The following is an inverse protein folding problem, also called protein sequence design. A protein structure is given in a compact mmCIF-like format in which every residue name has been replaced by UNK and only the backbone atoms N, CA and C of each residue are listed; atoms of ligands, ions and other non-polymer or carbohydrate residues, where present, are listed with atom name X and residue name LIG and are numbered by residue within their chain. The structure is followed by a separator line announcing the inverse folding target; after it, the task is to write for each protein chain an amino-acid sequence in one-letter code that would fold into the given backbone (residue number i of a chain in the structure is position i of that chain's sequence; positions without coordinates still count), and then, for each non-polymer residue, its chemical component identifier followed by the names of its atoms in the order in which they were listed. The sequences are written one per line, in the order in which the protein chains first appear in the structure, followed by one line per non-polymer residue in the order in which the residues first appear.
data_IF_734500588515
#
_entry.id   IF_734500588515
#
_cell.length_a   1.000
_cell.length_b   1.000
_cell.length_c   1.000
_cell.angle_alpha   90.00
_cell.angle_beta   90.00
_cell.angle_gamma   90.00
#
_symmetry.space_group_name_H-M   'P 1'
#
loop_
_entity.id
_entity.type
_entity.pdbx_description
1 polymer ?
#
# COMPACT_ATOMS: atom_id res chain seq x y z
N UNK A 1 -9.40 21.53 -24.37
CA UNK A 1 -8.42 20.34 -24.66
C UNK A 1 -7.12 20.65 -25.22
N UNK A 2 -6.56 22.31 -25.99
CA UNK A 2 -5.40 22.41 -26.16
C UNK A 2 -4.60 23.01 -25.02
N UNK A 3 -5.29 23.87 -23.79
CA UNK A 3 -4.77 24.34 -22.78
C UNK A 3 -3.91 22.98 -21.60
N UNK A 4 -4.87 22.20 -21.53
CA UNK A 4 -4.75 21.04 -21.06
C UNK A 4 -3.33 20.21 -21.56
N UNK A 5 -3.15 20.19 -22.63
CA UNK A 5 -2.01 19.50 -23.55
C UNK A 5 -0.99 20.34 -23.06
N UNK A 6 -1.16 21.37 -23.43
CA UNK A 6 0.11 22.73 -23.17
C UNK A 6 0.57 22.30 -21.65
N UNK A 7 -0.30 22.70 -20.84
CA UNK A 7 0.11 22.29 -18.89
C UNK A 7 0.50 20.87 -19.09
N UNK A 8 0.06 19.78 -19.54
CA UNK A 8 1.00 18.36 -19.68
C UNK A 8 2.21 18.73 -20.20
N UNK A 9 2.44 19.43 -21.27
CA UNK A 9 3.92 19.66 -21.93
C UNK A 9 4.93 20.44 -21.44
N UNK A 10 4.56 21.62 -20.78
CA UNK A 10 4.77 22.33 -19.40
C UNK A 10 5.43 22.04 -18.71
N UNK A 11 4.69 20.54 -17.85
CA UNK A 11 4.88 20.09 -16.63
C UNK A 11 6.12 18.97 -16.69
N UNK A 12 5.86 18.67 -18.22
CA UNK A 12 6.91 17.74 -18.57
C UNK A 12 8.40 17.80 -19.00
N UNK A 13 8.03 19.46 -19.42
CA UNK A 13 9.41 19.99 -19.55
C UNK A 13 10.04 20.76 -18.05
N UNK A 14 9.40 21.19 -17.13
CA UNK A 14 9.71 21.63 -15.56
C UNK A 14 10.29 20.54 -14.67
N UNK A 15 9.86 18.94 -15.44
CA UNK A 15 10.55 18.15 -14.41
C UNK A 15 11.57 17.15 -15.51
N UNK A 16 12.63 18.28 -16.22
CA UNK A 16 13.46 17.85 -16.75
C UNK A 16 13.80 17.01 -17.62
N UNK A 17 14.51 16.41 -18.60
CA UNK A 17 15.16 15.72 -19.78
C UNK A 17 15.21 13.78 -18.67
N UNK A 18 15.28 14.34 -17.88
CA UNK A 18 15.21 12.86 -16.66
C UNK A 18 14.15 11.54 -17.65
N UNK A 19 14.22 11.43 -18.83
CA UNK A 19 13.02 10.55 -19.28
C UNK A 19 13.06 9.18 -19.03
N UNK A 20 13.42 8.75 -18.32
CA UNK A 20 13.67 7.73 -17.50
C UNK A 20 12.55 7.75 -16.18
N UNK A 21 11.63 7.16 -16.45
CA UNK A 21 10.54 6.96 -15.17
C UNK A 21 10.93 6.25 -14.22
N UNK A 22 11.09 7.24 -12.84
CA UNK A 22 11.79 6.44 -11.64
C UNK A 22 11.95 4.67 -11.47
N UNK A 23 12.85 4.60 -11.59
CA UNK A 23 12.81 2.96 -11.07
C UNK A 23 12.85 2.73 -10.08
N UNK A 24 11.59 2.24 -9.22
CA UNK A 24 10.89 1.87 -8.26
C UNK A 24 11.92 0.90 -7.36
N UNK A 25 12.34 0.99 -6.38
CA UNK A 25 13.06 -0.31 -5.24
C UNK A 25 12.23 -1.57 -5.72
N UNK A 26 12.72 -2.33 -4.96
CA UNK A 26 12.00 -3.95 -4.85
C UNK A 26 11.09 -3.99 -3.79
N UNK A 27 11.36 -3.30 -3.21
CA UNK A 27 10.75 -3.18 -1.61
C UNK A 27 10.02 -1.75 -1.65
N UNK A 28 9.42 -0.72 -2.87
CA UNK A 28 7.99 -0.28 -2.97
C UNK A 28 7.38 -0.92 -4.50
N UNK A 29 8.18 -1.79 -5.44
CA UNK A 29 7.23 -2.82 -6.51
C UNK A 29 8.03 -3.51 -6.72
N UNK A 30 7.88 -4.44 -6.29
CA UNK A 30 8.38 -6.18 -6.54
C UNK A 30 8.28 -6.54 -7.78
N UNK A 31 6.93 -6.26 -8.18
CA UNK A 31 6.14 -6.84 -9.21
C UNK A 31 7.17 -6.14 -10.52
N UNK A 32 7.20 -4.72 -10.39
CA UNK A 32 8.01 -4.15 -11.72
C UNK A 32 9.08 -5.02 -11.91
N UNK A 33 10.06 -5.57 -11.01
CA UNK A 33 11.50 -6.55 -11.08
C UNK A 33 10.99 -7.64 -11.57
N UNK A 34 9.69 -8.52 -12.08
CA UNK A 34 9.94 -9.88 -12.18
C UNK A 34 10.62 -9.58 -13.46
N UNK A 35 10.84 -11.14 -14.12
CA UNK A 35 11.57 -11.24 -15.18
C UNK A 35 10.58 -11.10 -16.38
N UNK A 36 9.14 -11.87 -16.53
CA UNK A 36 8.43 -12.44 -17.52
C UNK A 36 7.31 -11.11 -17.03
N UNK A 37 7.26 -10.91 -18.48
CA UNK A 37 5.61 -9.79 -18.64
C UNK A 37 4.42 -11.10 -18.21
N UNK A 38 4.19 -11.58 -18.47
CA UNK A 38 3.03 -12.92 -18.15
C UNK A 38 2.63 -12.85 -16.44
N UNK A 39 3.92 -13.09 -15.76
CA UNK A 39 4.07 -13.13 -14.39
C UNK A 39 3.88 -11.74 -13.97
N UNK A 40 3.86 -10.65 -14.30
CA UNK A 40 4.18 -9.11 -13.91
C UNK A 40 2.19 -9.08 -14.70
N UNK A 41 1.70 -9.10 -15.29
CA UNK A 41 0.60 -9.26 -16.11
C UNK A 41 -0.81 -9.98 -14.96
N UNK A 42 -0.22 -11.37 -14.79
CA UNK A 42 -0.91 -11.79 -13.98
C UNK A 42 -1.21 -11.54 -12.30
N UNK A 43 0.46 -11.32 -11.80
CA UNK A 43 0.79 -10.10 -10.22
C UNK A 43 -0.38 -9.14 -10.33
N UNK A 44 -0.48 -7.96 -11.52
CA UNK A 44 -1.26 -6.89 -11.10
C UNK A 44 -2.65 -7.18 -11.09
N UNK A 45 -3.19 -8.31 -12.41
CA UNK A 45 -4.38 -8.45 -12.35
C UNK A 45 -5.04 -9.24 -11.16
N UNK A 46 -3.88 -9.71 -10.41
CA UNK A 46 -4.73 -10.25 -9.09
C UNK A 46 -4.83 -9.02 -8.39
N UNK A 47 -4.05 -7.69 -8.08
CA UNK A 47 -3.89 -6.79 -7.43
C UNK A 47 -5.34 -5.78 -7.77
N UNK A 48 -5.34 -6.35 -8.81
CA UNK A 48 -7.02 -5.77 -9.38
C UNK A 48 -8.15 -6.50 -8.90
N UNK A 49 -7.80 -7.71 -8.22
CA UNK A 49 -8.86 -8.47 -7.84
C UNK A 49 -8.71 -8.03 -6.79
N UNK A 50 -7.84 -7.96 -5.69
CA UNK A 50 -7.69 -7.48 -4.48
C UNK A 50 -8.37 -5.94 -4.10
N UNK A 51 -8.28 -4.81 -5.00
CA UNK A 51 -8.91 -3.46 -5.12
C UNK A 51 -10.24 -4.31 -5.36
N UNK A 52 -10.84 -4.52 -6.16
CA UNK A 52 -12.07 -4.98 -6.16
C UNK A 52 -12.74 -5.66 -5.02
N UNK A 53 -12.18 -6.15 -4.32
CA UNK A 53 -12.76 -6.87 -3.30
C UNK A 53 -12.96 -5.95 -1.86
N UNK A 54 -11.61 -5.29 -2.07
CA UNK A 54 -11.93 -4.21 -0.51
C UNK A 54 -12.67 -3.32 -1.02
N UNK A 55 -13.18 -2.74 -2.20
CA UNK A 55 -14.59 -2.56 -2.42
C UNK A 55 -15.80 -2.66 -1.85
N UNK A 56 -15.80 -4.13 -2.06
CA UNK A 56 -17.12 -4.99 -1.59
C UNK A 56 -16.74 -5.32 -0.35
N UNK A 57 -15.95 -5.22 0.58
CA UNK A 57 -15.30 -6.21 1.95
C UNK A 57 -14.28 -5.64 2.81
N UNK A 58 -14.04 -4.55 2.90
CA UNK A 58 -12.75 -4.13 3.27
C UNK A 58 -12.13 -4.83 4.60
N UNK A 59 -11.75 -5.70 4.77
CA UNK A 59 -11.50 -6.33 6.27
C UNK A 59 -10.35 -6.19 6.84
N UNK A 60 -9.44 -6.61 6.02
CA UNK A 60 -8.27 -6.35 6.12
C UNK A 60 -7.58 -5.58 5.28
N UNK A 61 -7.08 -4.06 6.30
CA UNK A 61 -7.20 -2.51 5.72
C UNK A 61 -5.62 -2.66 6.73
N UNK A 62 -4.62 -1.85 5.58
CA UNK A 62 -3.19 -1.26 5.95
C UNK A 62 -2.73 -0.29 5.54
N UNK A 63 -1.92 0.54 6.05
CA UNK A 63 -1.47 1.64 5.34
C UNK A 63 -0.51 1.85 4.23
N UNK A 64 0.40 0.16 4.54
CA UNK A 64 1.28 -0.07 3.16
C UNK A 64 1.11 -1.58 3.03
N UNK A 65 1.02 -2.00 1.79
CA UNK A 65 1.49 -3.60 1.53
C UNK A 65 2.75 -3.51 1.18
N UNK A 66 3.70 -3.41 1.52
CA UNK A 66 5.27 -3.67 1.77
C UNK A 66 5.21 -4.93 0.51
N UNK A 67 6.85 -5.21 0.31
CA UNK A 67 7.23 -6.67 -0.22
C UNK A 67 6.70 -7.63 0.52
N UNK A 68 6.46 -8.45 -0.37
CA UNK A 68 6.85 -10.09 -0.24
C UNK A 68 4.94 -10.01 0.83
N UNK A 69 4.41 -8.98 0.91
CA UNK A 69 2.75 -9.29 2.18
C UNK A 69 1.85 -9.72 0.90
N UNK A 70 1.71 -9.55 -0.80
CA UNK A 70 1.06 -9.83 -1.69
C UNK A 70 2.00 -10.90 -2.99
N UNK A 71 2.22 -12.26 -2.61
CA UNK A 71 2.53 -12.94 -3.26
C UNK A 71 2.58 -12.90 -4.48
N UNK A 72 3.79 -12.73 -5.42
CA UNK A 72 3.42 -12.50 -6.67
C UNK A 72 3.05 -14.06 -7.49
N UNK A 73 2.20 -13.54 -8.68
CA UNK A 73 1.45 -14.72 -9.13
C UNK A 73 2.88 -15.43 -10.44
N UNK A 74 3.33 -16.40 -10.45
CA UNK A 74 4.37 -16.29 -10.95
C UNK A 74 3.45 -18.10 -12.14
N UNK A 75 2.83 -18.32 -11.91
CA UNK A 75 2.15 -19.77 -12.45
C UNK A 75 0.84 -19.30 -13.23
N UNK A 76 0.06 -19.90 -14.90
CA UNK A 76 -0.69 -19.83 -15.33
C UNK A 76 -1.94 -20.48 -14.20
N UNK A 77 -1.56 -21.53 -13.77
CA UNK A 77 -2.61 -22.78 -13.05
C UNK A 77 -2.59 -22.49 -12.00
N UNK A 78 -2.29 -21.03 -11.18
CA UNK A 78 -2.51 -20.30 -10.01
C UNK A 78 -4.32 -20.23 -9.68
N UNK A 79 -4.82 -20.82 -8.61
CA UNK A 79 -6.13 -20.61 -8.82
C UNK A 79 -6.66 -19.12 -8.59
N UNK A 80 -5.90 -17.98 -8.16
CA UNK A 80 -5.88 -16.86 -8.05
C UNK A 80 -6.28 -16.20 -9.46
N UNK A 81 -5.43 -16.83 -10.55
CA UNK A 81 -5.90 -16.36 -11.59
C UNK A 81 -7.58 -16.50 -12.33
N UNK A 82 -7.77 -17.77 -11.32
CA UNK A 82 -9.36 -17.38 -11.74
C UNK A 82 -10.34 -16.72 -11.04
N UNK A 83 -10.24 -16.02 -9.96
CA UNK A 83 -10.57 -15.27 -9.02
C UNK A 83 -10.37 -14.04 -10.53
N UNK A 84 -9.15 -13.42 -10.59
CA UNK A 84 -9.22 -12.46 -11.77
C UNK A 84 -9.50 -12.52 -12.62
N UNK A 85 -10.22 -13.47 -13.55
CA UNK A 85 -10.70 -14.29 -14.64
C UNK A 85 -12.03 -13.55 -14.71
N UNK A 86 -12.61 -14.00 -13.59
CA UNK A 86 -13.72 -13.55 -12.82
C UNK A 86 -14.18 -12.25 -12.45
N UNK A 87 -13.28 -11.57 -11.92
CA UNK A 87 -13.53 -10.10 -11.79
C UNK A 87 -13.67 -9.68 -12.81
N UNK A 88 -12.21 -9.54 -13.82
CA UNK A 88 -12.39 -8.89 -15.26
C UNK A 88 -13.94 -8.83 -15.88
N UNK A 89 -14.20 -10.43 -16.04
CA UNK A 89 -15.46 -10.59 -16.62
C UNK A 89 -16.47 -10.36 -16.29
N UNK A 90 -16.66 -9.96 -14.91
CA UNK A 90 -17.49 -9.61 -14.31
C UNK A 90 -17.78 -7.65 -14.32
N UNK A 91 -16.40 -7.47 -14.21
CA UNK A 91 -16.25 -5.71 -14.91
C UNK A 91 -16.35 -5.43 -16.18
N UNK A 92 -15.48 -6.20 -17.31
CA UNK A 92 -16.27 -5.48 -18.83
C UNK A 92 -17.67 -6.09 -18.99
N UNK A 93 -18.26 -7.53 -18.72
CA UNK A 93 -20.03 -7.58 -19.13
C UNK A 93 -20.53 -6.62 -18.34
N UNK A 94 -20.30 -5.65 -17.59
CA UNK A 94 -20.63 -4.63 -16.73
C UNK A 94 -20.89 -3.63 -16.95
N UNK A 95 -19.65 -3.09 -17.51
CA UNK A 95 -19.07 -2.20 -19.18
C UNK A 95 -20.07 -2.35 -20.36
N UNK A 96 -19.96 -3.89 -21.02
CA UNK A 96 -20.65 -3.78 -21.86
C UNK A 96 -21.39 -3.78 -21.86
N UNK A 97 -22.82 -3.98 -21.32
CA UNK A 97 -23.83 -4.33 -20.97
C UNK A 97 -24.76 -2.93 -20.38
N UNK A 98 -24.17 -2.29 -19.91
CA UNK A 98 -24.37 -0.80 -19.42
C UNK A 98 -23.82 0.50 -20.77
N UNK A 99 -23.07 -0.07 -21.62
CA UNK A 99 -22.82 0.73 -22.83
C UNK A 99 -23.80 0.43 -23.89
N UNK A 100 -24.44 -1.15 -23.76
CA UNK A 100 -25.30 -0.70 -24.58
C UNK A 100 -26.80 -0.01 -24.32
N UNK A 101 -26.60 0.28 -23.12
CA UNK A 101 -28.18 0.50 -22.29
C UNK A 101 -27.77 2.15 -21.97
N UNK A 102 -26.53 3.05 -22.78
CA UNK A 102 -26.11 4.01 -22.17
C UNK A 102 -27.17 5.18 -22.43
N UNK A 103 -28.02 4.97 -23.33
CA UNK A 103 -29.08 6.03 -23.66
C UNK A 103 -30.29 6.11 -22.71
N UNK A 104 -30.86 4.95 -21.77
CA UNK A 104 -31.66 4.91 -21.00
C UNK A 104 -31.02 4.81 -19.62
N UNK A 105 -29.83 4.42 -19.01
CA UNK A 105 -29.50 4.21 -18.04
C UNK A 105 -28.19 4.75 -17.68
N UNK A 106 -28.01 5.61 -16.36
CA UNK A 106 -26.65 6.47 -16.10
C UNK A 106 -25.64 5.53 -16.09
N UNK A 107 -25.60 4.31 -15.60
CA UNK A 107 -25.44 3.01 -15.18
C UNK A 107 -24.00 2.84 -15.89
N UNK A 108 -23.45 3.48 -17.24
CA UNK A 108 -22.16 3.78 -18.09
C UNK A 108 -21.48 4.09 -17.37
N UNK A 109 -22.12 6.03 -17.02
CA UNK A 109 -20.99 7.14 -16.26
C UNK A 109 -20.86 6.59 -15.19
N UNK A 110 -21.17 6.08 -14.72
CA UNK A 110 -21.05 5.77 -12.95
C UNK A 110 -19.91 4.79 -13.26
N UNK A 111 -20.33 4.02 -14.00
CA UNK A 111 -18.81 2.75 -14.19
C UNK A 111 -17.49 3.41 -14.53
N UNK A 112 -17.83 4.02 -15.36
CA UNK A 112 -16.72 5.45 -16.15
C UNK A 112 -16.06 5.67 -14.95
N UNK A 113 -17.11 6.52 -14.03
CA UNK A 113 -16.25 7.40 -12.88
C UNK A 113 -15.38 6.66 -12.30
N UNK A 114 -15.96 5.21 -11.91
CA UNK A 114 -15.18 4.10 -11.10
C UNK A 114 -14.14 3.90 -11.67
N UNK A 115 -14.00 3.09 -12.62
CA UNK A 115 -13.05 2.61 -13.65
C UNK A 115 -11.61 3.66 -14.68
N UNK A 116 -12.27 5.21 -14.70
CA UNK A 116 -11.30 5.70 -15.37
C UNK A 116 -10.53 6.35 -14.53
N UNK A 117 -10.53 6.86 -13.28
CA UNK A 117 -9.66 7.04 -12.41
C UNK A 117 -8.94 6.52 -11.76
N UNK A 118 -8.73 5.31 -12.11
CA UNK A 118 -7.98 4.17 -11.13
C UNK A 118 -6.80 3.95 -12.42
N UNK A 119 -6.92 3.81 -13.67
CA UNK A 119 -6.15 3.57 -14.97
C UNK A 119 -4.76 4.11 -14.52
N UNK A 120 -4.54 5.37 -14.08
CA UNK A 120 -2.78 5.73 -13.88
C UNK A 120 -2.61 5.24 -12.61
N UNK A 121 -3.47 4.46 -11.66
CA UNK A 121 -2.97 4.21 -10.96
C UNK A 121 -3.05 2.73 -10.69
N UNK A 122 -3.08 1.99 -11.44
CA UNK A 122 -3.34 0.38 -11.65
C UNK A 122 -2.44 -0.25 -12.78
N UNK A 123 -0.74 0.71 -12.36
CA UNK A 123 -0.16 -0.15 -12.82
C UNK A 123 -0.07 -0.61 -14.55
N UNK A 124 -1.36 -0.41 -14.94
CA UNK A 124 -1.38 -0.65 -16.65
C UNK A 124 -0.36 0.19 -17.83
N UNK A 125 -0.23 1.71 -16.95
CA UNK A 125 0.16 2.21 -18.01
C UNK A 125 1.69 2.47 -17.49
N UNK A 126 1.90 2.72 -16.36
CA UNK A 126 3.33 2.78 -15.61
C UNK A 126 3.27 2.90 -14.53
N UNK A 127 4.42 1.43 -14.05
CA UNK A 127 4.81 1.27 -12.46
C UNK A 127 4.71 2.23 -11.27
N UNK A 128 3.77 2.17 -11.14
CA UNK A 128 3.90 2.73 -9.19
C UNK A 128 4.41 2.71 -8.29
N UNK A 129 4.94 3.26 -7.50
CA UNK A 129 5.65 3.10 -5.96
C UNK A 129 4.80 2.46 -5.09
N UNK A 130 4.00 1.57 -5.30
CA UNK A 130 3.25 1.02 -4.17
C UNK A 130 2.17 -0.38 -5.17
N UNK A 131 2.53 -1.49 -4.60
CA UNK A 131 1.84 -2.67 -5.33
C UNK A 131 0.27 -2.77 -4.99
N UNK A 132 0.14 -2.21 -3.68
CA UNK A 132 -1.38 -2.05 -3.44
C UNK A 132 -1.15 -0.90 -2.14
N UNK A 133 -2.25 0.11 -2.42
CA UNK A 133 -2.66 1.33 -1.35
C UNK A 133 -3.91 1.65 -1.33
N UNK A 134 -4.82 1.42 -0.29
CA UNK A 134 -6.00 1.82 -0.11
C UNK A 134 -6.08 3.56 -1.08
N UNK A 135 -5.40 4.27 -0.32
CA UNK A 135 -5.29 5.54 -0.71
C UNK A 135 -5.77 5.84 -2.34
N UNK A 136 -5.43 4.50 -3.38
CA UNK A 136 -4.97 4.75 -5.06
C UNK A 136 -7.21 4.69 -5.24
N UNK A 137 -7.84 3.50 -4.14
CA UNK A 137 -9.09 3.55 -4.37
C UNK A 137 -10.25 4.69 -4.05
N UNK A 138 -9.39 5.82 -3.39
CA UNK A 138 -10.43 6.93 -3.30
C UNK A 138 -11.02 8.08 -4.10
N UNK A 139 -10.73 8.04 -4.92
CA UNK A 139 -11.67 8.34 -6.07
C UNK A 139 -12.75 7.42 -7.10
N UNK A 140 -12.20 6.14 -7.58
CA UNK A 140 -12.91 5.10 -7.55
C UNK A 140 -14.10 4.69 -6.93
N UNK A 141 -14.01 4.69 -5.32
CA UNK A 141 -14.57 4.45 -4.48
C UNK A 141 -16.04 5.77 -5.03
N UNK A 142 -15.76 6.24 -5.09
CA UNK A 142 -17.14 7.28 -5.56
C UNK A 142 -17.47 6.71 -6.27
N UNK A 143 -17.08 6.70 -7.59
CA UNK A 143 -17.96 5.41 -8.88
C UNK A 143 -18.57 4.63 -8.44
N UNK A 144 -17.88 3.55 -7.15
CA UNK A 144 -18.52 2.13 -6.67
C UNK A 144 -19.65 2.59 -6.18
N UNK A 145 -19.87 3.94 -5.32
CA UNK A 145 -20.51 4.22 -4.34
C UNK A 145 -21.78 4.55 -5.07
N UNK A 146 -21.87 5.19 -5.98
CA UNK A 146 -22.60 5.87 -7.10
C UNK A 146 -23.65 4.49 -7.63
N UNK A 147 -23.10 3.60 -8.28
CA UNK A 147 -23.32 2.55 -8.51
C UNK A 147 -24.19 1.75 -8.05
N UNK A 148 -23.61 1.22 -6.96
CA UNK A 148 -24.33 0.50 -5.38
C UNK A 148 -25.59 1.28 -5.38
N UNK A 149 -25.47 2.58 -5.31
CA UNK A 149 -26.63 3.74 -4.65
C UNK A 149 -27.94 3.45 -5.91
N UNK A 150 -27.38 3.76 -7.23
CA UNK A 150 -28.30 3.82 -8.26
C UNK A 150 -28.83 1.75 -8.13
N UNK A 151 -27.69 0.71 -8.06
CA UNK A 151 -28.39 -0.72 -8.02
C UNK A 151 -29.44 -1.01 -6.87
N UNK A 152 -29.38 -0.20 -5.79
CA UNK A 152 -30.19 -0.10 -4.33
C UNK A 152 -31.43 0.42 -4.75
N UNK A 153 -31.11 2.00 -5.20
CA UNK A 153 -32.84 2.38 -6.07
C UNK A 153 -33.29 1.81 -6.72
N UNK A 154 -32.92 0.77 -7.70
CA UNK A 154 -33.67 -0.20 -8.92
C UNK A 154 -34.26 -1.21 -8.02
N UNK A 155 -33.47 -1.87 -7.23
CA UNK A 155 -34.07 -3.00 -6.55
C UNK A 155 -35.48 -2.66 -5.38
N UNK A 156 -35.14 -1.44 -5.25
CA UNK A 156 -35.86 -1.00 -4.10
C UNK A 156 -36.96 -0.49 -5.01
N UNK A 157 -37.54 0.31 -6.12
CA UNK A 157 -38.37 0.47 -7.24
C UNK A 157 -38.85 -1.19 -7.46
N UNK A 158 -38.26 -1.74 -7.81
CA UNK A 158 -38.84 -3.25 -8.31
C UNK A 158 -39.20 -4.01 -7.46
N UNK A 159 -38.83 -3.97 -5.72
CA UNK A 159 -39.48 -4.17 -5.12
C UNK A 159 -41.18 -4.05 -4.52
N UNK A 160 -41.66 -5.54 -3.83
CA UNK A 160 -42.65 -5.29 -3.53
C UNK A 160 -43.19 -4.99 -2.62
N UNK A 161 -44.42 -4.29 -1.80
CA UNK A 161 -44.79 -3.60 -0.71
C UNK A 161 -44.19 -4.71 0.42
N UNK A 162 -44.44 -6.07 0.44
CA UNK A 162 -44.43 -6.91 1.68
C UNK A 162 -42.76 -7.21 1.56
N UNK A 163 -41.56 -7.21 0.44
CA UNK A 163 -40.32 -7.04 0.35
C UNK A 163 -39.57 -5.89 0.66
N UNK A 164 -39.98 -4.90 0.61
CA UNK A 164 -39.28 -3.45 0.79
C UNK A 164 -39.24 -2.95 2.18
N UNK A 165 -39.95 -3.36 3.07
CA UNK A 165 -39.57 -2.80 4.74
C UNK A 165 -38.31 -4.07 4.78
N UNK A 166 -38.47 -5.44 4.28
CA UNK A 166 -37.52 -6.00 4.60
C UNK A 166 -35.75 -5.86 4.27
N UNK A 167 -35.86 -5.61 2.78
CA UNK A 167 -34.83 -4.86 2.09
C UNK A 167 -34.25 -3.75 2.86
N UNK A 168 -34.83 -2.85 3.13
CA UNK A 168 -34.82 -1.40 3.76
C UNK A 168 -33.88 -1.70 5.42
N UNK A 169 -34.67 -2.42 5.68
CA UNK A 169 -33.97 -2.95 7.12
C UNK A 169 -33.00 -4.22 7.11
N UNK A 170 -32.68 -4.53 5.56
CA UNK A 170 -31.10 -4.93 5.59
C UNK A 170 -30.02 -4.48 4.91
N UNK A 171 -30.51 -3.43 4.58
CA UNK A 171 -29.67 -2.03 3.93
C UNK A 171 -29.47 -1.37 5.36
N UNK A 172 -30.25 -1.22 6.32
CA UNK A 172 -29.70 -0.42 7.39
C UNK A 172 -28.86 -1.33 8.14
N UNK A 173 -28.93 -2.42 8.01
CA UNK A 173 -28.36 -3.28 9.32
C UNK A 173 -26.56 -3.00 8.41
N UNK A 174 -26.79 -3.32 7.03
CA UNK A 174 -25.35 -3.38 5.89
C UNK A 174 -24.59 -1.49 6.50
N UNK A 175 -25.26 -0.73 6.58
CA UNK A 175 -25.02 -0.27 6.54
C UNK A 175 -24.53 0.34 8.10
N UNK A 176 -25.16 -0.10 9.35
CA UNK A 176 -24.71 0.09 10.30
C UNK A 176 -23.17 -0.87 10.71
N UNK A 177 -23.36 -2.07 9.88
CA UNK A 177 -22.28 -2.65 10.61
C UNK A 177 -20.91 -1.95 9.55
N UNK A 178 -21.10 -1.39 8.60
CA UNK A 178 -20.45 -1.17 7.42
C UNK A 178 -19.46 1.02 8.56
N UNK A 179 -20.87 1.03 9.50
CA UNK A 179 -20.40 2.68 10.24
C UNK A 179 -19.70 2.01 11.16
N UNK A 180 -20.25 1.15 12.07
CA UNK A 180 -19.64 0.55 13.30
C UNK A 180 -17.56 -0.30 12.56
N UNK A 181 -17.36 -0.96 11.74
CA UNK A 181 -15.92 -0.83 11.09
C UNK A 181 -15.46 0.45 10.61
N UNK A 182 -15.80 1.35 10.04
CA UNK A 182 -15.39 2.93 10.21
C UNK A 182 -15.10 3.29 11.21
N UNK A 183 -15.91 2.95 12.43
CA UNK A 183 -15.58 4.03 13.20
C UNK A 183 -14.02 2.78 14.64
N UNK A 184 -14.69 1.87 13.97
CA UNK A 184 -12.94 0.95 14.84
C UNK A 184 -12.08 1.28 14.16
N UNK A 185 -12.06 1.43 12.59
CA UNK A 185 -10.99 1.69 11.82
C UNK A 185 -10.27 2.84 12.49
N UNK A 186 -11.21 4.00 12.57
CA UNK A 186 -10.66 5.32 12.89
C UNK A 186 -9.87 5.27 13.87
N UNK A 187 -10.39 4.76 14.94
CA UNK A 187 -9.27 4.51 16.51
C UNK A 187 -8.03 3.65 15.75
N UNK A 188 -7.72 2.94 15.21
CA UNK A 188 -6.09 2.60 14.57
C UNK A 188 -5.36 3.68 13.64
N UNK A 189 -6.08 4.76 13.62
CA UNK A 189 -6.02 5.80 13.14
C UNK A 189 -5.45 7.09 13.83
N UNK A 190 -5.67 6.80 14.63
CA UNK A 190 -5.58 7.96 16.14
C UNK A 190 -4.06 8.16 16.69
N UNK A 191 -3.04 7.30 17.22
CA UNK A 191 -1.76 7.09 16.72
C UNK A 191 -0.74 6.82 16.02
N UNK A 192 0.04 6.97 16.02
CA UNK A 192 1.29 6.31 15.41
C UNK A 192 1.52 4.32 15.65
N UNK A 193 1.68 4.89 16.81
CA UNK A 193 1.84 3.45 17.47
C UNK A 193 0.67 2.13 17.47
N UNK A 194 -0.85 2.53 17.71
CA UNK A 194 -1.60 2.40 16.94
C UNK A 194 -2.25 1.66 15.48
N UNK A 195 -1.49 2.50 14.40
CA UNK A 195 -1.72 2.42 13.67
C UNK A 195 -0.62 1.65 12.75
N UNK A 196 0.70 1.37 13.56
CA UNK A 196 1.51 0.55 13.03
C UNK A 196 1.36 -0.98 13.57
N UNK A 197 0.64 -0.77 15.19
CA UNK A 197 0.73 -1.99 15.29
C UNK A 197 -1.35 -3.01 14.79
N UNK A 198 -1.64 -2.23 14.32
CA UNK A 198 -2.52 -2.78 13.51
C UNK A 198 -2.14 -3.07 12.23
N UNK A 199 -1.02 -2.49 11.34
CA UNK A 199 -0.68 -2.75 10.11
C UNK A 199 -0.02 -4.37 10.55
N UNK A 200 1.07 -4.54 11.58
CA UNK A 200 1.30 -5.42 12.17
C UNK A 200 0.75 -6.80 11.42
N UNK A 201 -0.78 -6.46 12.20
CA UNK A 201 -1.46 -7.86 12.17
C UNK A 201 -2.02 -8.35 10.77
N UNK A 202 -1.97 -7.50 9.41
CA UNK A 202 -2.44 -7.36 8.09
C UNK A 202 -0.86 -7.66 7.52
N UNK A 203 0.07 -7.29 7.65
CA UNK A 203 1.17 -7.30 7.04
C UNK A 203 2.75 -7.87 7.55
N UNK A 204 2.42 -8.62 8.50
CA UNK A 204 3.53 -9.30 9.32
C UNK A 204 5.19 -9.49 8.48
N UNK A 205 5.45 -9.48 7.61
CA UNK A 205 6.64 -9.37 6.54
C UNK A 205 6.60 -8.15 5.90
N UNK A 206 5.66 -7.04 5.85
CA UNK A 206 6.45 -6.24 5.57
C UNK A 206 7.66 -5.20 6.44
N UNK A 207 8.76 -5.07 5.39
CA UNK A 207 9.75 -4.74 6.20
C UNK A 207 9.55 -3.27 6.75
N UNK A 208 8.63 -1.95 5.88
CA UNK A 208 8.17 -1.05 6.00
C UNK A 208 7.64 -0.92 8.04
N UNK A 209 6.94 -1.68 7.66
CA UNK A 209 5.85 -1.67 8.82
C UNK A 209 6.89 -2.60 10.29
N UNK A 210 7.46 -3.29 9.82
CA UNK A 210 8.39 -3.76 10.99
C UNK A 210 9.57 -2.55 11.51
N UNK A 211 10.12 -1.94 10.57
CA UNK A 211 10.99 -1.02 10.69
C UNK A 211 10.81 0.66 11.19
N UNK A 212 9.02 0.88 10.42
CA UNK A 212 8.32 2.14 11.22
C UNK A 212 7.48 1.87 12.74
N UNK A 213 7.48 0.54 13.02
CA UNK A 213 6.78 -0.55 14.45
C UNK A 213 7.79 -0.05 15.32
N UNK A 214 9.44 -0.79 15.16
CA UNK A 214 10.75 -0.92 15.49
C UNK A 214 10.96 0.40 15.97
N UNK A 215 11.11 1.56 14.98
CA UNK A 215 11.23 3.24 15.33
C UNK A 215 10.22 3.92 16.81
N UNK A 216 8.86 3.04 16.11
CA UNK A 216 7.71 4.03 17.45
C UNK A 216 8.15 3.27 18.82
N UNK A 217 8.01 1.75 19.10
CA UNK A 217 8.42 1.62 20.33
C UNK A 217 9.77 1.48 21.12
N UNK A 218 10.37 2.16 19.87
CA UNK A 218 12.06 2.01 20.19
C UNK A 218 12.76 2.95 21.75
N UNK A 219 11.89 4.18 21.88
CA UNK A 219 12.04 4.78 23.23
C UNK A 219 11.64 4.57 24.49
N UNK A 220 10.46 3.54 24.13
CA UNK A 220 9.46 3.29 25.43
C UNK A 220 10.22 1.68 25.86
N UNK A 221 10.72 0.70 24.95
CA UNK A 221 11.03 -0.70 24.89
C UNK A 221 12.35 -1.16 23.71
N UNK A 222 13.10 -0.70 24.05
CA UNK A 222 14.63 -0.81 22.65
C UNK A 222 14.92 -2.04 22.72
N UNK A 223 14.32 -3.02 23.83
CA UNK A 223 14.52 -4.61 23.15
C UNK A 223 13.51 -4.87 22.38
N UNK A 224 12.43 -4.86 22.61
CA UNK A 224 11.24 -5.17 21.63
C UNK A 224 11.30 -4.71 20.33
N UNK A 225 11.58 -3.50 20.30
CA UNK A 225 11.89 -2.82 19.43
C UNK A 225 12.92 -3.10 18.09
N UNK A 226 14.19 -4.08 18.71
CA UNK A 226 15.40 -4.18 18.09
C UNK A 226 14.81 -5.37 17.75
N UNK A 227 14.21 -6.49 18.32
CA UNK A 227 13.55 -8.19 17.48
C UNK A 227 13.08 -7.60 16.23
N UNK A 228 12.01 -6.46 16.25
CA UNK A 228 11.26 -5.74 15.14
C UNK A 228 12.34 -5.76 13.81
N UNK A 229 13.51 -4.92 14.42
CA UNK A 229 14.20 -4.29 13.36
C UNK A 229 15.15 -5.35 13.04
N UNK A 230 15.77 -6.09 13.55
CA UNK A 230 16.57 -7.43 13.11
C UNK A 230 15.54 -8.23 12.01
N UNK A 231 14.18 -8.18 12.63
CA UNK A 231 13.02 -8.94 11.63
C UNK A 231 13.75 -8.72 10.12
N UNK A 232 12.99 -6.76 10.65
CA UNK A 232 13.10 -6.25 9.02
C UNK A 232 14.40 -6.48 8.15
N UNK A 233 15.58 -6.30 8.96
CA UNK A 233 16.98 -6.57 8.14
C UNK A 233 16.84 -8.08 7.63
N UNK A 234 16.69 -8.92 8.63
CA UNK A 234 16.82 -10.45 7.96
C UNK A 234 15.82 -10.73 6.74
N UNK A 235 14.73 -9.67 6.85
CA UNK A 235 13.92 -9.81 5.85
C UNK A 235 14.63 -9.23 3.94
N UNK A 236 15.32 -8.18 4.73
CA UNK A 236 15.73 -7.51 3.31
C UNK A 236 17.32 -6.72 3.85
N UNK A 237 18.06 -7.52 3.66
CA UNK A 237 18.68 -7.15 3.92
C UNK A 237 19.61 -5.54 3.58
N UNK A 238 19.26 -5.77 1.62
CA UNK A 238 19.26 -4.56 1.60
C UNK A 238 18.47 -3.16 2.03
N UNK A 239 17.72 -2.77 3.04
CA UNK A 239 16.97 -1.86 3.33
C UNK A 239 17.71 -1.12 4.07
N UNK A 240 18.30 -0.09 3.47
CA UNK A 240 19.04 1.07 3.87
C UNK A 240 17.99 1.71 5.66
N UNK A 241 17.17 2.04 5.50
CA UNK A 241 16.45 2.54 6.84
C UNK A 241 16.39 1.78 7.70
N UNK A 242 15.86 0.27 7.33
CA UNK A 242 16.15 -0.45 8.27
C UNK A 242 17.27 -0.76 9.43
N UNK A 243 18.53 -1.18 8.68
CA UNK A 243 19.86 -0.97 9.65
C UNK A 243 19.96 0.46 10.40
N UNK A 244 20.09 1.82 9.68
CA UNK A 244 19.39 2.71 9.84
C UNK A 244 19.22 2.86 11.59
N UNK A 245 17.72 2.38 11.08
CA UNK A 245 17.05 2.43 12.73
C UNK A 245 17.52 0.79 13.86
N UNK A 246 18.17 0.30 13.00
CA UNK A 246 18.88 -1.19 14.03
C UNK A 246 19.33 -0.40 14.63
N UNK A 247 20.36 0.56 13.91
CA UNK A 247 21.80 1.01 14.79
C UNK A 247 21.32 1.54 15.96
N UNK A 248 20.39 2.95 15.62
CA UNK A 248 19.58 3.34 16.85
C UNK A 248 19.18 2.40 18.01
N UNK A 249 18.37 1.48 17.58
CA UNK A 249 18.00 0.47 18.27
C UNK A 249 19.75 0.02 19.01
N UNK A 250 20.30 -1.00 18.25
CA UNK A 250 21.55 -1.19 19.59
C UNK A 250 22.33 0.67 20.08
N UNK A 251 22.25 1.46 19.85
CA UNK A 251 23.17 2.42 20.31
C UNK A 251 21.88 2.38 21.60
N UNK A 252 20.62 2.30 21.74
CA UNK A 252 20.01 2.36 22.86
C UNK A 252 20.47 1.17 24.27
N UNK A 253 20.45 -0.15 23.20
CA UNK A 253 20.55 -0.71 24.34
C UNK A 253 22.50 -0.71 24.79
N UNK A 254 23.14 -0.01 24.59
CA UNK A 254 24.80 0.30 24.59
C UNK A 254 25.80 -0.35 24.39
N UNK A 255 25.41 -1.25 22.72
CA UNK A 255 25.92 -1.87 21.94
C UNK A 255 26.68 -1.01 20.67
N UNK A 256 27.72 -0.59 21.23
CA UNK A 256 28.13 0.89 19.94
C UNK A 256 28.51 0.20 18.91
N UNK A 257 29.23 -1.26 18.78
CA UNK A 257 30.20 -2.19 18.08
C UNK A 257 28.96 -2.27 16.81
N UNK A 258 28.21 -3.00 17.46
CA UNK A 258 27.14 -3.68 16.74
C UNK A 258 26.13 -2.19 16.00
N UNK A 259 26.03 -1.17 16.55
CA UNK A 259 25.47 -0.11 15.78
C UNK A 259 26.19 0.91 14.85
N UNK A 260 27.25 0.60 15.12
CA UNK A 260 28.17 1.44 14.39
C UNK A 260 28.08 0.24 13.10
N UNK A 261 27.95 -1.27 12.67
CA UNK A 261 28.60 -1.91 12.19
C UNK A 261 27.20 -1.48 11.34
N UNK A 262 25.67 -1.63 11.20
CA UNK A 262 24.92 -1.44 11.05
C UNK A 262 24.82 0.41 10.01
N UNK A 263 25.06 1.00 10.90
CA UNK A 263 25.25 2.52 10.26
C UNK A 263 26.37 2.84 9.00
N UNK A 264 27.40 1.17 8.44
CA UNK A 264 28.24 1.41 7.56
C UNK A 264 27.55 0.55 6.66
N UNK A 265 26.80 -0.46 6.89
CA UNK A 265 26.20 -0.99 6.23
C UNK A 265 24.97 -0.13 5.26
N UNK A 266 24.17 0.81 6.31
CA UNK A 266 23.01 1.45 6.02
C UNK A 266 23.69 2.66 4.90
N UNK A 267 25.35 3.36 5.08
CA UNK A 267 25.52 3.95 3.98
C UNK A 267 26.45 2.93 3.06
N UNK A 268 26.67 2.31 2.33
CA UNK A 268 26.56 1.02 2.06
C UNK A 268 25.75 1.48 0.75
N UNK A 269 24.44 0.99 1.07
CA UNK A 269 23.51 0.84 0.53
C UNK A 269 22.77 2.41 0.39
N UNK A 270 22.87 3.03 0.51
CA UNK A 270 22.40 4.65 0.46
C UNK A 270 22.84 5.72 1.28
N UNK A 271 24.18 6.57 0.57
CA UNK A 271 24.35 7.50 1.18
C UNK A 271 23.76 8.15 1.88
N UNK A 272 22.80 8.79 3.09
CA UNK A 272 22.22 9.60 3.62
C UNK A 272 23.14 10.17 4.79
N UNK A 273 22.62 11.40 5.01
CA UNK A 273 23.69 11.72 5.55
C UNK A 273 23.51 11.87 7.41
N UNK A 274 21.92 11.51 7.52
CA UNK A 274 21.88 11.32 9.11
C UNK A 274 22.78 9.57 9.32
N UNK A 275 22.70 8.57 8.68
CA UNK A 275 23.53 7.91 8.73
C UNK A 275 24.87 8.10 9.17
N UNK A 276 25.83 9.10 8.21
CA UNK A 276 27.16 9.48 8.38
C UNK A 276 27.00 10.46 9.56
N UNK A 277 26.35 11.34 10.08
CA UNK A 277 26.09 11.99 11.28
C UNK A 277 26.20 11.23 12.62
N UNK A 278 24.80 10.00 12.85
CA UNK A 278 25.10 9.16 13.61
C UNK A 278 26.48 7.90 13.41
N UNK A 279 26.90 7.81 12.59
CA UNK A 279 28.46 6.98 12.79
C UNK A 279 29.36 7.88 13.47
N UNK A 280 29.65 9.39 13.18
CA UNK A 280 30.61 10.06 13.57
C UNK A 280 30.81 10.43 14.99
N UNK A 281 29.49 10.32 15.18
CA UNK A 281 28.58 10.98 17.11
C UNK A 281 29.47 9.60 17.46
N UNK A 282 29.22 8.10 17.35
CA UNK A 282 29.17 6.83 17.90
C UNK A 282 30.24 6.54 17.73
N UNK A 283 31.23 7.07 16.68
CA UNK A 283 32.91 7.22 16.70
C UNK A 283 33.67 7.64 17.83
N UNK A 284 32.78 8.59 17.93
CA UNK A 284 34.03 10.24 18.56
C UNK A 284 33.38 9.25 20.38
N UNK A 285 32.28 8.94 20.72
CA UNK A 285 31.66 8.73 22.20
C UNK A 285 32.48 7.03 22.65
N UNK A 286 32.96 6.20 21.82
CA UNK A 286 33.69 5.19 21.56
C UNK A 286 34.99 5.20 22.11
N UNK A 287 35.92 6.22 21.19
CA UNK A 287 37.15 6.65 21.58
C UNK A 287 37.59 7.14 22.81
N UNK A 288 36.70 8.15 23.14
CA UNK A 288 36.49 8.73 23.99
C UNK A 288 36.63 7.37 25.78
N UNK A 289 35.82 7.28 25.38
CA UNK A 289 35.07 5.85 26.35
C UNK A 289 36.37 5.28 26.79
N UNK A 290 36.83 4.40 25.59
CA UNK A 290 37.91 3.74 25.52
C UNK A 290 39.44 3.52 25.13
N UNK A 291 39.89 4.75 24.35
CA UNK A 291 40.88 5.30 24.16
C UNK A 291 41.40 6.81 24.59
N UNK A 292 40.48 7.38 25.00
CA UNK A 292 40.81 8.93 25.08
C UNK A 292 41.20 8.99 27.09
N UNK A 293 40.38 8.13 27.94
CA UNK A 293 40.81 8.20 29.38
C UNK A 293 41.77 7.41 29.79
N UNK A 294 42.81 7.01 28.81
CA UNK A 294 44.26 6.65 29.47
C UNK A 294 44.93 8.14 28.87
N UNK A 295 44.81 8.83 28.59
CA UNK A 295 45.63 10.18 28.77
C UNK A 295 45.50 11.05 29.65
#
# INVERSE_FOLDING_TARGET
MVAGVMFLAWRVQMNGSSTTLYTWSIYENEFAHLPSFVSKAMSYAHVHTLYLWKLLWPQYLCYDYGWNTIHAVTSIYDVRNLASSVAYMAVVGAVGTSASHRRTSPLFVLLVLGICPFVPASHVMFPVGTILAERLLYLPSVGFCLVVGYATERVLLAATPASKPKLVALLGLVLAVATSRTIRRNLDWHDEHTLFQSALSVAPTSVKVLTNLGQDILPKDARTAVLYLERAVALMPSYSLGHLNLAAGYAALKKPLQAMHHLVQSIELVQEPKAYTSLGQHFVEFWESHVGAGQ
#
